data_IF_022569129054
#
_entry.id   IF_022569129054
#
_cell.length_a   1.000
_cell.length_b   1.000
_cell.length_c   1.000
_cell.angle_alpha   90.00
_cell.angle_beta   90.00
_cell.angle_gamma   90.00
#
_symmetry.space_group_name_H-M   'P 1'
#
loop_
_entity.id
_entity.type
_entity.pdbx_description
1 polymer ?
#
# COMPACT_ATOMS: atom_id res chain seq x y z
N UNK A 1 1.54 -6.65 -10.10
CA UNK A 1 2.87 -7.22 -10.44
C UNK A 1 3.92 -7.27 -11.79
N UNK A 2 3.18 -7.29 -12.77
CA UNK A 2 4.52 -6.75 -13.87
C UNK A 2 4.83 -5.18 -13.31
N UNK A 3 3.34 -4.44 -13.23
CA UNK A 3 4.05 -2.54 -13.28
C UNK A 3 4.85 -2.45 -12.47
N UNK A 4 5.04 -3.14 -11.19
CA UNK A 4 6.57 -3.08 -10.22
C UNK A 4 7.57 -3.46 -10.64
N UNK A 5 7.86 -4.78 -11.15
CA UNK A 5 8.76 -5.02 -11.72
C UNK A 5 9.66 -4.03 -13.27
N UNK A 6 8.71 -3.93 -13.98
CA UNK A 6 8.75 -2.91 -15.09
C UNK A 6 9.41 -1.06 -14.51
N UNK A 7 8.97 -0.92 -13.69
CA UNK A 7 9.52 0.16 -12.78
C UNK A 7 10.29 0.41 -12.07
N UNK A 8 11.27 -1.34 -11.61
CA UNK A 8 11.99 -1.40 -10.85
C UNK A 8 13.27 -1.75 -12.13
N UNK A 9 13.04 -2.41 -12.81
CA UNK A 9 13.82 -2.48 -14.13
C UNK A 9 14.59 -1.13 -14.56
N UNK A 10 13.37 -0.51 -14.75
CA UNK A 10 13.56 0.98 -15.42
C UNK A 10 14.49 2.06 -14.57
N UNK A 11 14.10 1.76 -13.22
CA UNK A 11 15.41 2.38 -12.09
C UNK A 11 16.88 2.04 -12.07
N UNK A 12 16.81 0.57 -12.36
CA UNK A 12 18.29 0.00 -12.15
C UNK A 12 18.72 0.27 -13.51
N UNK A 13 17.80 0.29 -14.83
CA UNK A 13 18.70 0.59 -16.24
C UNK A 13 19.49 1.87 -15.97
N UNK A 14 18.56 2.92 -15.63
CA UNK A 14 18.97 4.27 -15.39
C UNK A 14 20.05 4.44 -14.17
N UNK A 15 19.96 3.69 -13.41
CA UNK A 15 21.48 4.06 -12.14
C UNK A 15 22.84 3.07 -13.20
N UNK A 16 22.62 2.80 -14.15
CA UNK A 16 23.82 1.85 -14.98
C UNK A 16 23.89 2.92 -16.16
N UNK A 17 23.43 3.98 -16.32
CA UNK A 17 23.67 4.85 -17.43
C UNK A 17 23.04 4.53 -18.82
N UNK A 18 22.26 3.12 -18.73
CA UNK A 18 21.90 2.72 -19.81
C UNK A 18 20.58 3.00 -20.48
N UNK A 19 20.89 3.39 -22.24
CA UNK A 19 19.83 3.48 -22.85
C UNK A 19 18.65 2.36 -22.61
N UNK A 20 17.19 1.91 -23.22
CA UNK A 20 16.83 0.55 -23.29
C UNK A 20 17.52 -0.17 -24.18
N UNK A 21 18.00 0.80 -25.34
CA UNK A 21 18.85 -0.33 -26.94
C UNK A 21 19.95 -0.67 -26.16
N UNK A 22 20.83 -0.12 -25.28
CA UNK A 22 22.05 -0.58 -24.57
C UNK A 22 21.82 -1.60 -23.58
N UNK A 23 20.85 -1.64 -23.22
CA UNK A 23 20.65 -3.30 -22.33
C UNK A 23 19.89 -3.72 -23.12
N UNK A 24 19.36 -3.95 -24.44
CA UNK A 24 18.69 -5.01 -24.87
C UNK A 24 20.33 -5.52 -25.60
N UNK A 25 20.98 -4.63 -25.90
CA UNK A 25 22.00 -5.28 -26.83
C UNK A 25 23.25 -6.00 -25.75
N UNK A 26 23.12 -5.71 -24.97
CA UNK A 26 24.11 -5.87 -23.99
C UNK A 26 23.66 -7.55 -22.79
N UNK A 27 22.24 -7.83 -23.33
CA UNK A 27 21.54 -9.18 -22.46
C UNK A 27 21.91 -9.91 -23.37
N UNK A 28 22.77 -11.11 -22.63
CA UNK A 28 22.93 -12.37 -23.67
C UNK A 28 21.28 -13.58 -24.29
N UNK A 29 21.22 -13.60 -24.97
CA UNK A 29 20.41 -14.27 -25.86
C UNK A 29 19.13 -13.33 -26.35
N UNK A 30 19.56 -12.55 -27.09
CA UNK A 30 19.09 -11.46 -27.87
C UNK A 30 17.45 -10.79 -27.21
N UNK A 31 17.50 -10.34 -26.21
CA UNK A 31 16.10 -9.56 -25.79
C UNK A 31 16.41 -8.38 -26.89
N UNK A 32 14.93 -7.96 -27.34
CA UNK A 32 15.15 -6.71 -28.09
C UNK A 32 14.75 -5.09 -27.61
N UNK A 33 14.83 -3.74 -28.64
CA UNK A 33 14.46 -3.04 -27.64
C UNK A 33 12.92 -2.73 -27.33
N UNK A 34 12.08 -3.56 -28.29
CA UNK A 34 10.70 -3.32 -27.95
C UNK A 34 10.23 -4.15 -26.83
N UNK A 35 10.67 -5.03 -26.58
CA UNK A 35 10.57 -6.49 -25.34
C UNK A 35 11.19 -5.40 -24.22
N UNK A 36 12.35 -4.90 -24.07
CA UNK A 36 12.83 -4.08 -22.89
C UNK A 36 11.51 -2.95 -22.60
N UNK A 37 11.31 -2.14 -23.70
CA UNK A 37 10.28 -1.24 -23.54
C UNK A 37 8.79 -1.63 -23.09
N UNK A 38 8.08 -2.94 -22.96
CA UNK A 38 7.33 -3.84 -22.81
C UNK A 38 7.28 -4.05 -21.06
N UNK A 39 8.50 -4.29 -21.24
CA UNK A 39 8.64 -5.01 -19.88
C UNK A 39 8.38 -3.61 -18.66
N UNK A 40 9.18 -2.10 -19.47
CA UNK A 40 9.29 -1.07 -18.19
C UNK A 40 8.17 -0.33 -17.97
N UNK A 41 6.90 -0.77 -19.15
CA UNK A 41 5.48 -0.21 -19.13
C UNK A 41 4.59 -1.29 -18.25
N UNK A 42 5.34 -2.45 -18.37
CA UNK A 42 4.50 -3.22 -17.54
C UNK A 42 3.60 -4.08 -18.00
N UNK A 43 3.70 -4.00 -19.57
CA UNK A 43 2.52 -4.37 -20.63
C UNK A 43 2.95 -5.97 -20.76
N UNK A 44 4.63 -6.48 -20.45
CA UNK A 44 5.32 -7.87 -20.58
C UNK A 44 5.69 -8.09 -19.66
N UNK A 45 5.13 -9.35 -18.71
CA UNK A 45 6.28 -9.97 -17.75
C UNK A 45 7.25 -10.74 -18.34
N UNK A 46 8.48 -10.44 -17.80
CA UNK A 46 9.83 -11.23 -18.24
C UNK A 46 9.52 -12.90 -17.35
N UNK A 47 10.38 -13.67 -18.12
CA UNK A 47 10.29 -14.56 -17.42
C UNK A 47 11.55 -14.97 -16.52
N UNK A 48 11.99 -15.83 -15.13
CA UNK A 48 13.16 -15.42 -14.20
C UNK A 48 14.17 -15.69 -14.97
N UNK A 49 14.38 -16.46 -15.99
CA UNK A 49 15.48 -16.55 -16.58
C UNK A 49 15.93 -15.35 -17.95
N UNK A 50 15.36 -14.48 -18.14
CA UNK A 50 15.46 -13.16 -18.50
C UNK A 50 15.61 -12.33 -17.46
N UNK A 51 14.72 -11.85 -16.24
CA UNK A 51 15.34 -11.67 -15.08
C UNK A 51 16.62 -11.25 -14.81
N UNK A 52 17.35 -12.74 -14.51
CA UNK A 52 18.37 -13.05 -14.26
C UNK A 52 19.54 -12.37 -15.07
N UNK A 53 19.50 -12.47 -16.63
CA UNK A 53 20.71 -12.19 -17.45
C UNK A 53 20.48 -10.62 -17.17
N UNK A 54 18.71 -9.96 -17.07
CA UNK A 54 18.89 -8.36 -16.85
C UNK A 54 19.79 -8.09 -15.57
N UNK A 55 19.53 -9.13 -14.32
CA UNK A 55 20.22 -8.78 -13.23
C UNK A 55 21.89 -8.92 -13.58
N UNK A 56 22.40 -9.98 -14.46
CA UNK A 56 23.87 -10.18 -14.95
C UNK A 56 24.14 -8.75 -15.52
N UNK A 57 23.35 -8.19 -16.56
CA UNK A 57 24.08 -7.01 -17.33
C UNK A 57 24.30 -5.36 -16.42
N UNK A 58 23.10 -5.97 -15.29
CA UNK A 58 22.67 -4.92 -14.05
C UNK A 58 23.43 -4.79 -12.96
N UNK A 59 24.50 -5.57 -13.27
CA UNK A 59 24.90 -6.29 -11.57
C UNK A 59 24.43 -5.97 -10.50
N UNK A 60 23.12 -6.73 -10.81
CA UNK A 60 22.11 -6.64 -9.24
C UNK A 60 21.69 -7.89 -8.93
N UNK A 61 21.32 -8.74 -8.05
CA UNK A 61 21.26 -10.13 -7.47
C UNK A 61 19.41 -9.56 -7.92
N UNK A 62 18.99 -11.35 -8.29
CA UNK A 62 17.42 -10.97 -8.93
C UNK A 62 16.50 -10.56 -7.59
N UNK A 63 16.58 -10.58 -6.89
CA UNK A 63 15.44 -10.09 -5.70
C UNK A 63 15.51 -8.09 -5.79
N UNK A 64 16.68 -8.02 -6.38
CA UNK A 64 16.28 -6.44 -6.42
C UNK A 64 15.32 -5.99 -7.41
N UNK A 65 14.67 -6.83 -8.80
CA UNK A 65 13.61 -6.47 -9.43
C UNK A 65 12.56 -6.59 -8.79
N UNK A 66 12.43 -7.11 -7.27
CA UNK A 66 11.29 -7.31 -6.14
C UNK A 66 11.12 -6.73 -4.94
N UNK A 67 12.70 -5.68 -4.70
CA UNK A 67 12.59 -4.76 -3.58
C UNK A 67 11.82 -3.83 -3.92
N UNK A 68 10.75 -3.48 -3.37
CA UNK A 68 9.95 -2.15 -3.29
C UNK A 68 8.87 -2.29 -4.31
N UNK A 69 8.38 -3.36 -4.86
CA UNK A 69 7.49 -3.89 -5.52
C UNK A 69 6.00 -3.82 -4.63
N UNK A 70 5.34 -3.21 -4.50
CA UNK A 70 4.48 -2.42 -3.23
C UNK A 70 5.68 -2.89 -1.70
N UNK A 71 5.82 -1.44 -1.47
CA UNK A 71 5.69 -1.57 0.27
C UNK A 71 4.16 -2.62 0.35
N UNK A 72 4.58 -3.63 1.56
CA UNK A 72 3.67 -4.24 1.92
C UNK A 72 2.67 -2.81 2.72
N UNK A 73 1.38 -2.97 1.93
CA UNK A 73 0.35 -2.07 2.87
C UNK A 73 0.70 -2.15 4.38
N UNK A 74 1.20 -1.14 5.12
CA UNK A 74 1.45 -1.06 6.29
C UNK A 74 1.24 -2.17 7.21
N UNK A 75 2.46 -3.45 7.10
CA UNK A 75 2.16 -4.65 7.42
C UNK A 75 0.43 -4.70 8.04
N UNK A 76 -0.48 -4.82 7.97
CA UNK A 76 -1.74 -4.29 8.29
C UNK A 76 -1.38 -5.24 9.90
N UNK A 77 -1.96 -4.27 10.80
CA UNK A 77 -1.85 -4.60 12.08
C UNK A 77 -2.52 -6.04 12.55
N UNK A 78 -4.06 -6.49 11.52
CA UNK A 78 -4.23 -7.49 11.32
C UNK A 78 -3.66 -8.13 10.72
N UNK A 79 -2.79 -8.40 10.13
CA UNK A 79 -1.80 -9.44 9.47
C UNK A 79 -0.59 -9.41 10.47
N UNK A 80 -0.18 -8.76 10.97
CA UNK A 80 1.01 -8.74 12.11
C UNK A 80 -0.44 -9.51 13.50
N UNK A 81 -0.65 -9.23 14.08
CA UNK A 81 -1.91 -9.67 14.44
C UNK A 81 -1.93 -11.44 14.96
N UNK A 82 -2.09 -11.63 12.87
CA UNK A 82 -2.32 -12.99 12.89
C UNK A 82 -1.17 -14.20 12.92
N UNK A 83 -0.36 -13.35 12.34
CA UNK A 83 1.11 -14.25 12.06
C UNK A 83 1.24 -14.65 13.84
N UNK A 84 1.68 -13.44 14.60
CA UNK A 84 1.55 -13.62 15.90
C UNK A 84 0.84 -14.76 17.05
N UNK A 85 -0.59 -14.68 16.36
CA UNK A 85 -1.46 -15.51 16.96
C UNK A 85 -1.43 -16.77 16.72
N UNK A 86 -0.30 -17.58 15.46
CA UNK A 86 -0.08 -18.49 14.55
C UNK A 86 0.77 -19.07 15.24
N UNK A 87 1.54 -18.28 16.10
CA UNK A 87 2.77 -19.11 16.77
C UNK A 87 2.62 -19.17 18.28
N UNK A 88 1.64 -18.82 18.66
CA UNK A 88 0.74 -18.91 20.32
C UNK A 88 1.14 -20.63 20.09
N UNK A 89 1.29 -20.90 21.62
CA UNK A 89 1.08 -22.72 21.80
C UNK A 89 -0.79 -22.45 22.30
N UNK A 90 -1.43 -23.45 21.85
CA UNK A 90 -2.67 -23.89 21.90
C UNK A 90 -3.19 -23.35 23.08
N UNK A 91 -2.92 -23.44 24.21
CA UNK A 91 -3.59 -23.29 25.37
C UNK A 91 -3.51 -21.91 25.47
N UNK A 92 -2.72 -21.02 24.74
CA UNK A 92 -2.74 -19.67 25.29
C UNK A 92 -3.58 -19.01 24.30
N UNK A 93 -3.46 -19.33 23.41
CA UNK A 93 -4.40 -18.68 22.02
C UNK A 93 -5.92 -18.53 23.11
N UNK A 94 -6.33 -19.27 23.81
CA UNK A 94 -7.54 -19.09 24.94
C UNK A 94 -7.07 -17.39 25.37
N UNK A 95 -6.47 -17.43 25.91
CA UNK A 95 -6.22 -15.88 26.68
C UNK A 95 -6.13 -15.07 25.76
N UNK A 96 -5.39 -15.18 24.72
CA UNK A 96 -5.14 -14.24 23.48
C UNK A 96 -6.25 -13.71 22.94
N UNK A 97 -7.99 -14.43 22.73
CA UNK A 97 -9.41 -14.53 22.08
C UNK A 97 -10.04 -13.43 23.26
N UNK A 98 -9.88 -13.85 24.35
CA UNK A 98 -9.81 -13.00 25.32
C UNK A 98 -10.09 -11.60 25.67
N UNK A 99 -8.22 -11.39 25.71
CA UNK A 99 -7.88 -10.02 25.83
C UNK A 99 -8.07 -9.57 24.51
N UNK A 100 -8.55 -9.60 22.78
CA UNK A 100 -9.41 -9.25 21.77
C UNK A 100 -10.85 -8.84 22.20
N UNK A 101 -11.10 -9.47 23.15
CA UNK A 101 -12.70 -9.43 22.83
C UNK A 101 -13.30 -8.29 24.37
N UNK A 102 -12.00 -8.39 24.78
CA UNK A 102 -11.96 -6.95 26.01
C UNK A 102 -11.74 -6.07 25.36
N UNK A 103 -10.81 -6.25 24.64
CA UNK A 103 -10.25 -4.64 23.67
C UNK A 103 -11.76 -4.25 23.16
N UNK A 104 -12.07 -5.21 22.43
CA UNK A 104 -13.82 -4.97 21.16
C UNK A 104 -14.41 -4.40 22.02
N UNK A 105 -14.69 -4.58 23.13
CA UNK A 105 -15.75 -4.06 24.36
C UNK A 105 -15.58 -3.04 24.67
N UNK A 106 -14.93 -2.56 25.11
CA UNK A 106 -14.33 -1.05 25.52
C UNK A 106 -14.31 0.13 24.68
N UNK A 107 -14.12 -0.59 22.86
CA UNK A 107 -14.14 0.56 22.32
C UNK A 107 -15.25 0.20 21.72
N UNK A 108 -16.29 -0.37 21.40
CA UNK A 108 -17.73 -0.30 21.37
C UNK A 108 -18.54 0.54 22.50
N UNK A 109 -18.07 0.30 23.71
CA UNK A 109 -18.86 1.14 24.98
C UNK A 109 -18.49 2.77 25.04
N UNK A 110 -16.96 2.86 24.59
CA UNK A 110 -16.48 4.18 24.19
C UNK A 110 -17.30 5.21 23.10
N UNK A 111 -16.94 4.48 21.91
CA UNK A 111 -18.22 5.14 20.68
C UNK A 111 -19.52 5.20 20.84
N UNK A 112 -20.06 3.53 21.90
CA UNK A 112 -21.61 4.39 22.36
C UNK A 112 -21.98 5.53 23.22
N UNK A 113 -21.04 6.02 24.39
CA UNK A 113 -20.74 6.88 24.78
C UNK A 113 -20.64 8.44 24.35
N UNK A 114 -19.96 8.47 23.01
CA UNK A 114 -20.04 9.60 22.27
C UNK A 114 -21.69 10.48 22.36
N UNK A 115 -21.96 11.72 22.30
CA UNK A 115 -22.91 12.58 22.38
C UNK A 115 -22.79 12.63 20.74
N UNK A 116 -24.00 11.82 19.83
CA UNK A 116 -24.12 12.44 18.73
C UNK A 116 -24.39 14.16 18.88
N UNK A 117 -23.83 15.19 18.18
CA UNK A 117 -23.97 15.95 18.49
C UNK A 117 -24.85 16.80 17.77
N UNK A 118 -26.31 17.13 18.57
CA UNK A 118 -27.38 17.73 17.89
C UNK A 118 -27.20 18.26 16.56
N UNK A 119 -27.68 18.27 15.93
CA UNK A 119 -27.59 19.69 14.53
C UNK A 119 -28.60 20.60 15.34
N UNK A 120 -28.55 21.09 15.47
CA UNK A 120 -29.43 23.05 15.84
C UNK A 120 -29.90 22.99 14.26
N UNK A 121 -31.47 23.04 14.31
CA UNK A 121 -32.19 24.01 13.62
C UNK A 121 -32.44 25.33 13.99
N UNK A 122 -32.27 26.45 13.39
CA UNK A 122 -32.54 27.77 13.43
C UNK A 122 -34.12 27.55 13.05
N UNK A 123 -34.94 28.00 14.02
CA UNK A 123 -36.58 27.61 14.08
C UNK A 123 -36.86 29.19 13.58
N UNK A 124 -38.24 29.03 13.01
CA UNK A 124 -39.08 30.01 12.37
C UNK A 124 -39.18 30.69 13.31
N UNK A 125 -38.97 32.41 12.87
CA UNK A 125 -39.90 33.46 13.35
C UNK A 125 -40.83 33.49 14.69
N UNK A 126 -40.65 34.51 15.62
CA UNK A 126 -41.96 35.61 16.05
C UNK A 126 -41.19 36.62 16.05
N UNK A 127 -42.63 37.75 15.47
CA UNK A 127 -42.75 39.11 15.75
C UNK A 127 -43.12 39.23 17.27
N UNK A 128 -42.23 40.36 17.24
CA UNK A 128 -43.02 41.26 18.38
C UNK A 128 -42.76 42.95 18.05
N UNK A 129 -43.76 44.25 17.96
CA UNK A 129 -43.53 45.47 18.33
C UNK A 129 -43.51 45.72 19.43
N UNK A 130 -42.42 46.71 20.01
CA UNK A 130 -42.55 48.37 20.50
C UNK A 130 -41.79 49.31 19.86
N UNK A 131 -41.91 50.74 19.84
CA UNK A 131 -41.18 51.78 19.71
C UNK A 131 -41.68 52.38 21.01
N UNK A 132 -41.15 53.64 21.76
CA UNK A 132 -41.20 54.88 20.71
C UNK A 132 -39.97 55.65 21.02
N UNK A 133 -39.79 56.44 19.79
CA UNK A 133 -39.67 58.14 20.16
C UNK A 133 -38.43 58.88 20.59
N UNK A 134 -38.35 60.06 19.53
CA UNK A 134 -37.25 61.38 19.98
C UNK A 134 -35.84 61.40 19.42
N UNK A 135 -35.99 62.13 17.91
CA UNK A 135 -36.18 63.30 18.36
C UNK A 135 -36.36 63.99 17.05
#
# INVERSE_FOLDING_TARGET
>A
MGKAIGVRLRALRLRRGLTQRELAGRVAGGIDLSYVGKIERGEQLPSLKVLRRLGEVLEVPLRQFFEGGATPAPVDEADRLWREARRLHPRDRVLAVELLRLVNRHRRERAARRPVARVAEPGRRYRRRRGPGRS
#
